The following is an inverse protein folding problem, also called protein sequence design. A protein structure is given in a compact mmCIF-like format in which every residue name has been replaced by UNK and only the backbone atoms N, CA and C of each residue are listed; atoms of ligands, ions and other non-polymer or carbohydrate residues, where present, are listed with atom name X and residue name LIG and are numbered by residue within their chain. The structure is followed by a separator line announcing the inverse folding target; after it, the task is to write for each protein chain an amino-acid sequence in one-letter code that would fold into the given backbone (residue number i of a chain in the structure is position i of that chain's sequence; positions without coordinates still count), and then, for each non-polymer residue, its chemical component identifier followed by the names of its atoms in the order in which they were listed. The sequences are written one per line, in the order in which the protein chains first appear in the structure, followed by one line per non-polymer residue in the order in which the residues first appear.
data_IF_352281885744
#
_entry.id   IF_352281885744
#
_cell.length_a   1.000
_cell.length_b   1.000
_cell.length_c   1.000
_cell.angle_alpha   90.00
_cell.angle_beta   90.00
_cell.angle_gamma   90.00
#
_symmetry.space_group_name_H-M   'P 1'
#
loop_
_entity.id
_entity.type
_entity.pdbx_description
1 polymer ?
#
# COMPACT_ATOMS: atom_id res chain seq x y z
N UNK A 1 3.11 5.36 -13.93
CA UNK A 1 1.63 4.41 -14.20
C UNK A 1 1.98 3.08 -13.93
N UNK A 2 3.07 2.81 -14.37
CA UNK A 2 3.74 1.03 -13.43
C UNK A 2 3.88 1.35 -12.51
N UNK A 3 4.37 1.85 -11.37
CA UNK A 3 4.86 2.55 -10.05
C UNK A 3 3.66 2.79 -9.33
N UNK A 4 2.99 3.39 -10.62
CA UNK A 4 1.59 3.91 -9.22
C UNK A 4 0.64 2.65 -9.49
N UNK A 5 0.74 1.76 -10.04
CA UNK A 5 -0.10 0.68 -9.79
C UNK A 5 0.79 -0.41 -9.13
N UNK A 6 1.89 -0.66 -9.21
CA UNK A 6 2.76 -1.73 -8.44
C UNK A 6 2.32 -1.10 -6.63
N UNK A 7 2.84 0.41 -6.57
CA UNK A 7 2.66 1.12 -4.99
C UNK A 7 0.96 0.91 -4.85
N UNK A 8 0.10 1.21 -5.25
CA UNK A 8 -1.68 0.95 -5.23
C UNK A 8 -1.91 -0.44 -4.80
N UNK A 9 -1.20 -1.02 -5.32
CA UNK A 9 -1.43 -3.08 -5.21
C UNK A 9 -0.65 -3.35 -3.79
N UNK A 10 0.49 -2.80 -3.45
CA UNK A 10 1.10 -3.44 -2.21
C UNK A 10 0.35 -2.64 -1.33
N UNK A 11 0.12 -1.07 -1.46
CA UNK A 11 -1.05 -0.55 -0.80
C UNK A 11 -2.14 -1.58 -0.40
N UNK A 12 -3.22 -2.08 -0.77
CA UNK A 12 -4.07 -2.48 -0.89
C UNK A 12 -3.78 -3.79 -0.31
N UNK A 13 -2.64 -5.25 -0.49
CA UNK A 13 -2.63 -5.28 0.35
C UNK A 13 -2.55 -5.80 1.68
N UNK A 14 -1.45 -4.42 2.31
CA UNK A 14 -1.25 -4.07 3.48
C UNK A 14 -2.77 -3.85 3.96
N UNK A 15 -3.19 -2.74 3.25
CA UNK A 15 -4.77 -2.77 4.04
C UNK A 15 -5.35 -3.76 4.23
N UNK A 16 -5.51 -4.98 3.31
CA UNK A 16 -6.72 -5.87 4.09
C UNK A 16 -5.82 -6.63 4.67
N UNK A 17 -4.77 -6.55 4.80
CA UNK A 17 -4.16 -7.22 5.99
C UNK A 17 -4.32 -6.69 7.28
N UNK A 18 -4.53 -5.22 7.93
CA UNK A 18 -4.48 -4.47 8.47
C UNK A 18 -5.72 -4.63 9.23
N UNK A 19 -6.39 -4.66 7.92
CA UNK A 19 -8.17 -5.56 8.31
C UNK A 19 -8.60 -6.49 8.85
N UNK A 20 -7.53 -7.29 8.45
CA UNK A 20 -7.63 -9.09 8.88
C UNK A 20 -7.06 -8.77 10.37
N UNK A 21 -6.22 -8.03 10.85
CA UNK A 21 -5.38 -7.99 12.20
C UNK A 21 -7.03 -7.32 12.88
N UNK A 22 -7.48 -5.93 12.36
CA UNK A 22 -8.43 -5.63 13.38
C UNK A 22 -9.60 -6.11 13.56
N UNK A 23 -10.05 -6.89 12.40
CA UNK A 23 -11.46 -8.11 12.39
C UNK A 23 -10.82 -9.22 13.16
N UNK A 24 -9.99 -10.04 12.93
CA UNK A 24 -9.81 -11.03 13.10
C UNK A 24 -8.52 -11.34 14.11
N UNK A 25 -7.73 -10.68 14.45
CA UNK A 25 -6.60 -10.72 15.19
C UNK A 25 -5.48 -11.76 13.92
N UNK A 26 -5.42 -11.45 12.83
CA UNK A 26 -5.22 -12.83 12.20
C UNK A 26 -3.98 -11.85 10.83
N UNK A 27 -2.70 -11.64 11.01
CA UNK A 27 -1.83 -11.55 9.98
C UNK A 27 -1.94 -12.33 8.61
N UNK A 28 -2.07 -12.00 8.02
CA UNK A 28 -2.50 -12.90 6.71
C UNK A 28 -0.93 -12.91 5.94
N UNK A 29 -0.32 -11.48 6.30
CA UNK A 29 1.32 -11.59 5.46
C UNK A 29 2.08 -12.36 6.21
N UNK A 30 1.98 -12.28 7.72
CA UNK A 30 2.61 -13.27 8.34
C UNK A 30 2.16 -14.57 8.40
N UNK A 31 1.12 -14.87 8.06
CA UNK A 31 0.65 -16.01 8.21
C UNK A 31 1.51 -16.97 7.07
N UNK A 32 1.62 -15.91 5.74
CA UNK A 32 1.90 -16.86 4.73
C UNK A 32 3.57 -16.61 5.00
N UNK A 33 4.54 -15.58 5.14
CA UNK A 33 5.78 -15.62 5.53
C UNK A 33 6.48 -16.31 6.53
N UNK A 34 5.59 -16.92 7.48
CA UNK A 34 5.89 -17.60 8.58
C UNK A 34 6.33 -16.91 9.66
N UNK A 35 5.54 -15.95 10.20
CA UNK A 35 5.72 -14.91 11.30
C UNK A 35 5.87 -13.44 10.99
N UNK A 36 5.75 -12.79 11.95
CA UNK A 36 6.35 -11.54 11.61
C UNK A 36 7.59 -10.89 11.58
N UNK A 37 8.20 -11.83 12.15
CA UNK A 37 9.96 -11.81 12.64
C UNK A 37 10.21 -12.57 11.16
N UNK A 38 10.08 -13.20 10.89
CA UNK A 38 10.17 -14.09 9.45
C UNK A 38 10.30 -12.66 8.15
N UNK A 39 11.51 -12.96 7.59
CA UNK A 39 12.42 -12.40 6.50
C UNK A 39 11.33 -12.35 5.60
N UNK A 40 11.01 -13.43 5.11
CA UNK A 40 9.37 -12.80 4.08
C UNK A 40 8.79 -11.45 4.46
N UNK A 41 8.05 -11.96 5.91
CA UNK A 41 7.06 -11.29 5.93
C UNK A 41 7.83 -8.99 6.46
N UNK A 42 9.13 -9.36 6.92
CA UNK A 42 9.58 -8.12 6.73
C UNK A 42 9.46 -7.12 5.61
N UNK A 43 10.56 -8.28 4.52
CA UNK A 43 10.59 -7.72 3.40
C UNK A 43 8.92 -7.22 2.62
N UNK A 44 7.86 -7.92 3.11
CA UNK A 44 6.64 -7.29 2.38
C UNK A 44 6.36 -6.11 3.07
N UNK A 45 6.24 -5.93 4.58
CA UNK A 45 6.02 -5.02 4.94
C UNK A 45 6.99 -3.84 4.67
N UNK A 46 8.45 -4.02 5.07
CA UNK A 46 8.96 -2.71 4.49
C UNK A 46 8.54 -2.29 2.73
N UNK A 47 8.06 -3.29 1.67
CA UNK A 47 7.63 -3.21 0.23
C UNK A 47 5.94 -2.16 0.40
N UNK A 48 5.38 -2.59 1.47
CA UNK A 48 3.97 -1.93 1.44
C UNK A 48 4.32 -0.32 2.36
N UNK A 49 5.07 -0.28 3.12
CA UNK A 49 5.57 1.18 3.53
C UNK A 49 6.14 2.17 2.64
N UNK A 50 6.78 1.48 1.84
CA UNK A 50 7.58 2.25 0.59
C UNK A 50 6.14 2.63 -0.25
N UNK A 51 5.68 1.66 -0.28
CA UNK A 51 4.50 2.20 -1.24
C UNK A 51 3.46 3.12 -0.64
N UNK A 52 3.14 2.88 0.40
CA UNK A 52 2.57 4.20 1.28
C UNK A 52 2.91 5.27 1.21
N UNK A 53 4.33 5.40 1.17
CA UNK A 53 4.97 6.78 1.19
C UNK A 53 5.23 7.42 -0.37
N UNK A 54 4.90 6.38 -1.30
CA UNK A 54 4.66 6.61 -2.69
C UNK A 54 3.36 7.16 -3.22
N UNK A 55 2.34 6.47 -2.33
CA UNK A 55 1.00 6.93 -2.25
C UNK A 55 0.45 8.57 -1.61
N UNK A 56 1.12 8.48 -0.73
CA UNK A 56 1.25 10.30 -0.38
C UNK A 56 1.70 11.70 -1.70
N UNK A 57 2.56 10.91 -2.31
CA UNK A 57 3.29 11.56 -3.54
C UNK A 57 1.93 11.84 -4.37
N UNK A 58 1.28 10.29 -4.90
CA UNK A 58 0.07 10.10 -5.69
C UNK A 58 -0.98 11.46 -5.38
N UNK A 59 -1.11 11.27 -3.88
CA UNK A 59 -2.35 12.28 -3.25
C UNK A 59 -1.88 13.85 -4.02
N UNK A 60 -1.01 14.14 -3.63
CA UNK A 60 -0.56 15.69 -4.07
C UNK A 60 -0.57 15.62 -5.83
N UNK A 61 -0.38 14.36 -5.94
CA UNK A 61 0.14 14.69 -7.69
C UNK A 61 -1.98 14.96 -8.51
N UNK A 62 -2.18 13.90 -7.93
CA UNK A 62 -3.77 13.65 -8.25
C UNK A 62 -4.52 15.20 -7.97
N UNK A 63 -4.10 15.59 -6.98
CA UNK A 63 -4.61 17.28 -6.47
C UNK A 63 -4.45 18.17 -7.59
N UNK A 64 -3.09 18.29 -8.42
CA UNK A 64 -2.72 18.80 -9.17
C UNK A 64 -3.29 18.96 -10.53
N UNK A 65 -3.84 17.21 -10.39
CA UNK A 65 -3.80 17.05 -11.83
C UNK A 65 -5.39 17.34 -12.53
N UNK A 66 -5.93 17.38 -10.78
CA UNK A 66 -7.09 17.40 -11.12
C UNK A 66 -7.32 19.12 -11.07
N UNK A 67 -6.39 19.80 -10.45
CA UNK A 67 -6.29 21.52 -10.56
C UNK A 67 -6.07 21.61 -12.43
N UNK A 68 -5.23 21.12 -12.68
CA UNK A 68 -4.70 20.76 -13.98
C UNK A 68 -5.68 20.84 -15.17
N UNK A 69 -6.67 19.64 -14.84
CA UNK A 69 -7.44 19.34 -16.06
C UNK A 69 -8.94 20.05 -15.93
N UNK A 70 -9.15 20.98 -14.88
CA UNK A 70 -10.53 20.97 -14.67
C UNK A 70 -10.94 21.64 -16.15
N UNK A 71 -10.54 22.20 -16.36
CA UNK A 71 -11.01 22.72 -17.93
C UNK A 71 -11.29 21.68 -18.82
N UNK A 72 -10.22 20.39 -18.32
CA UNK A 72 -10.25 19.53 -19.78
C UNK A 72 -11.55 18.50 -19.35
N UNK A 73 -11.86 18.69 -18.11
CA UNK A 73 -12.73 17.77 -17.61
C UNK A 73 -14.75 18.10 -18.12
#
# INVERSE_FOLDING_TARGET
MLMDRIALILTIIGALNWGSIGLFQFDLVAWIGGGQDAVVSRIVYTLVALAGIWCISLLFRERSAVTDHRGME
#
